data_IF_489530196334
#
_entry.id   IF_489530196334
#
_cell.length_a   1.000
_cell.length_b   1.000
_cell.length_c   1.000
_cell.angle_alpha   90.00
_cell.angle_beta   90.00
_cell.angle_gamma   90.00
#
_symmetry.space_group_name_H-M   'P 1'
#
loop_
_entity.id
_entity.type
_entity.pdbx_description
1 polymer ?
#
# COMPACT_ATOMS: atom_id res chain seq x y z
N UNK A 1 7.39 10.27 -0.23
CA UNK A 1 7.96 9.66 -1.14
C UNK A 1 8.82 10.32 -1.50
N UNK A 2 8.74 11.38 -2.44
CA UNK A 2 10.06 12.66 -2.61
C UNK A 2 10.72 13.21 -1.39
N UNK A 3 10.41 13.65 -0.54
CA UNK A 3 10.98 14.15 0.54
C UNK A 3 11.84 13.30 1.26
N UNK A 4 11.51 11.98 1.63
CA UNK A 4 12.25 10.71 2.12
C UNK A 4 13.61 10.60 1.47
N UNK A 5 13.09 10.52 0.08
CA UNK A 5 14.45 10.33 -0.75
C UNK A 5 15.10 11.68 -0.86
N UNK A 6 14.66 12.75 -1.03
CA UNK A 6 15.45 13.31 -0.38
C UNK A 6 16.47 13.53 0.95
N UNK A 7 15.84 13.76 1.98
CA UNK A 7 16.32 13.54 3.19
C UNK A 7 17.72 11.74 3.13
N UNK A 8 16.98 10.88 2.57
CA UNK A 8 17.76 10.01 2.56
C UNK A 8 19.22 10.40 1.39
N UNK A 9 19.32 10.65 0.83
CA UNK A 9 20.50 11.64 -0.48
C UNK A 9 21.47 12.13 0.71
N UNK A 10 20.67 13.19 1.37
CA UNK A 10 21.26 13.99 2.09
C UNK A 10 22.08 13.65 3.75
N UNK A 11 21.29 12.26 4.43
CA UNK A 11 21.93 12.07 5.17
C UNK A 11 23.32 11.27 5.23
N UNK A 12 24.29 11.83 6.22
CA UNK A 12 25.18 11.51 6.96
C UNK A 12 25.35 10.18 8.07
N UNK A 13 24.33 10.13 8.52
CA UNK A 13 24.35 9.36 9.79
C UNK A 13 23.87 7.59 8.93
N UNK A 14 24.41 6.51 9.82
CA UNK A 14 24.15 5.39 9.17
C UNK A 14 22.72 4.95 10.02
N UNK A 15 22.36 5.09 11.11
CA UNK A 15 21.43 4.53 11.54
C UNK A 15 19.89 5.39 11.22
N UNK A 16 20.09 7.01 10.96
CA UNK A 16 19.11 7.79 10.31
C UNK A 16 18.73 7.12 9.01
N UNK A 17 19.86 7.15 8.52
CA UNK A 17 19.76 6.64 7.19
C UNK A 17 18.96 5.07 6.79
N UNK A 18 19.08 4.35 7.37
CA UNK A 18 18.59 2.84 8.15
C UNK A 18 16.79 3.10 8.09
N UNK A 19 16.62 4.55 8.78
CA UNK A 19 15.22 4.30 9.43
C UNK A 19 14.21 4.97 8.11
N UNK A 20 15.31 5.77 7.45
CA UNK A 20 14.69 6.58 6.46
C UNK A 20 14.41 5.54 5.34
N UNK A 21 15.30 4.29 4.95
CA UNK A 21 15.20 3.42 3.97
C UNK A 21 13.94 2.61 4.34
N UNK A 22 13.62 2.27 5.87
CA UNK A 22 12.71 1.11 5.90
C UNK A 22 11.16 2.23 5.90
N UNK A 23 10.91 2.99 6.24
CA UNK A 23 9.98 4.13 6.24
C UNK A 23 9.63 4.26 4.72
N UNK A 24 11.11 4.74 3.90
CA UNK A 24 10.40 4.66 2.40
C UNK A 24 10.05 3.53 1.89
N UNK A 25 10.68 2.24 2.33
CA UNK A 25 10.22 1.00 1.90
C UNK A 25 8.60 0.68 2.70
N UNK A 26 7.80 0.79 3.98
CA UNK A 26 6.66 0.90 4.08
C UNK A 26 5.84 1.94 3.24
N UNK A 27 6.14 2.59 2.98
CA UNK A 27 5.28 3.67 2.46
C UNK A 27 5.13 3.49 0.71
N UNK A 28 6.12 2.62 0.25
CA UNK A 28 6.01 2.32 -0.85
C UNK A 28 5.05 0.79 -1.09
N UNK A 29 5.13 -0.21 -0.08
CA UNK A 29 4.58 -1.35 0.11
C UNK A 29 2.50 -1.00 0.80
N UNK A 30 2.95 0.11 1.13
CA UNK A 30 1.49 0.49 1.68
C UNK A 30 0.89 1.29 0.39
N UNK A 31 1.59 2.38 -0.79
CA UNK A 31 1.27 2.52 -1.86
C UNK A 31 0.76 1.49 -3.02
N UNK A 32 1.81 0.33 -3.13
CA UNK A 32 1.17 -0.78 -4.07
C UNK A 32 0.22 -1.66 -3.40
N UNK A 33 0.02 -1.66 -2.11
CA UNK A 33 -1.41 -2.30 -1.77
C UNK A 33 -2.42 -1.22 -2.30
N UNK A 34 -2.41 -0.02 -2.42
CA UNK A 34 -3.83 1.27 -2.46
C UNK A 34 -3.73 0.76 -3.82
N UNK A 35 -2.55 0.87 -4.76
CA UNK A 35 -2.53 1.00 -6.35
C UNK A 35 -3.88 -0.80 -6.58
N UNK A 36 -3.70 -1.42 -5.72
CA UNK A 36 -4.01 -2.72 -6.27
C UNK A 36 -5.67 -2.89 -6.12
N UNK A 37 -5.74 -1.91 -4.58
CA UNK A 37 -7.66 -1.69 -4.11
C UNK A 37 -8.31 -0.79 -5.41
N UNK A 38 -7.75 -0.03 -5.88
CA UNK A 38 -7.95 1.12 -7.01
C UNK A 38 -8.28 -0.28 -8.11
N UNK A 39 -7.29 -0.74 -8.67
CA UNK A 39 -7.73 -1.47 -9.50
C UNK A 39 -8.74 -2.37 -9.47
N UNK A 40 -8.93 -3.02 -8.56
CA UNK A 40 -10.06 -4.14 -8.16
C UNK A 40 -11.51 -3.00 -8.24
N UNK A 41 -11.11 -1.94 -7.50
CA UNK A 41 -12.34 -1.25 -7.59
C UNK A 41 -12.58 -0.51 -9.04
N UNK A 42 -11.88 -0.03 -9.78
CA UNK A 42 -11.89 -0.40 -11.21
C UNK A 42 -12.55 -1.01 -11.67
N UNK A 43 -12.11 -2.39 -11.50
CA UNK A 43 -12.81 -3.96 -12.49
C UNK A 43 -14.13 -3.57 -12.04
N UNK A 44 -14.60 -3.83 -10.66
CA UNK A 44 -15.89 -3.88 -9.91
C UNK A 44 -16.51 -3.10 -10.13
N UNK A 45 -16.52 -1.51 -10.71
CA UNK A 45 -17.35 -0.63 -11.35
C UNK A 45 -17.50 -1.20 -13.08
N UNK A 46 -16.47 -1.58 -13.54
CA UNK A 46 -16.99 -1.93 -15.36
C UNK A 46 -17.48 -3.40 -15.17
N UNK A 47 -17.61 -4.58 -14.01
CA UNK A 47 -17.70 -5.99 -14.07
C UNK A 47 -19.23 -6.21 -14.24
N UNK A 48 -20.17 -6.45 -15.30
CA UNK A 48 -20.84 -7.14 -15.69
C UNK A 48 -21.12 -8.37 -15.23
N UNK A 49 -20.07 -9.54 -14.98
CA UNK A 49 -20.49 -10.88 -14.61
C UNK A 49 -20.36 -10.74 -13.52
N UNK A 50 -21.73 -12.05 -12.60
CA UNK A 50 -21.90 -12.09 -11.35
C UNK A 50 -21.04 -12.70 -10.53
N UNK A 51 -20.25 -13.84 -11.01
CA UNK A 51 -19.29 -14.35 -10.83
C UNK A 51 -18.10 -13.61 -10.48
N UNK A 52 -17.35 -13.19 -11.40
CA UNK A 52 -16.25 -12.33 -11.37
C UNK A 52 -16.66 -10.70 -10.17
N UNK A 53 -17.43 -10.82 -10.22
CA UNK A 53 -18.02 -9.58 -9.28
C UNK A 53 -17.48 -10.16 -7.50
N UNK A 54 -18.61 -11.37 -7.65
CA UNK A 54 -17.96 -11.96 -6.39
C UNK A 54 -16.60 -12.34 -6.06
N UNK A 55 -15.70 -12.45 -6.89
CA UNK A 55 -14.47 -12.69 -6.87
C UNK A 55 -13.77 -11.60 -6.40
N UNK A 56 -13.95 -10.72 -7.77
CA UNK A 56 -13.31 -9.22 -6.90
C UNK A 56 -13.82 -8.33 -5.58
N UNK A 57 -14.85 -8.84 -5.11
CA UNK A 57 -15.44 -8.04 -3.67
C UNK A 57 -15.03 -9.27 -2.73
N UNK A 58 -14.42 -10.34 -2.90
CA UNK A 58 -13.71 -10.93 -1.84
C UNK A 58 -12.55 -10.87 -2.02
N UNK A 59 -11.47 -10.33 -2.73
CA UNK A 59 -10.49 -10.14 -3.01
C UNK A 59 -10.65 -8.40 -2.34
N UNK A 60 -11.31 -7.71 -2.71
CA UNK A 60 -11.16 -6.15 -1.82
C UNK A 60 -11.34 -6.45 -1.14
N UNK A 61 -11.85 -7.27 -0.06
CA UNK A 61 -11.90 -7.74 1.22
C UNK A 61 -10.43 -7.92 2.00
N UNK A 62 -9.81 -8.53 0.93
CA UNK A 62 -8.63 -9.56 1.83
C UNK A 62 -7.66 -8.35 1.40
N UNK A 63 -7.80 -7.16 0.42
CA UNK A 63 -7.07 -5.89 0.58
C UNK A 63 -7.11 -5.33 1.96
N UNK A 64 -8.40 -4.77 2.24
CA UNK A 64 -9.03 -3.91 3.30
C UNK A 64 -8.82 -4.65 4.64
N UNK A 65 -8.65 -5.81 4.67
CA UNK A 65 -7.94 -6.54 5.41
C UNK A 65 -6.71 -6.42 6.09
N UNK A 66 -5.50 -6.52 5.06
CA UNK A 66 -4.12 -5.98 5.12
C UNK A 66 -3.64 -5.42 5.27
N UNK A 67 -4.57 -3.91 4.81
CA UNK A 67 -4.34 -2.45 5.10
C UNK A 67 -4.77 -2.36 6.50
N UNK A 68 -5.99 -2.78 6.95
CA UNK A 68 -6.28 -2.69 8.24
C UNK A 68 -5.56 -2.71 9.27
N UNK A 69 -4.87 -3.83 8.89
CA UNK A 69 -3.90 -4.77 9.94
C UNK A 69 -2.52 -4.02 10.15
N UNK A 70 -1.78 -3.38 8.86
CA UNK A 70 -1.02 -2.41 8.98
C UNK A 70 -1.38 -1.19 9.99
N UNK A 71 -2.38 -0.68 9.93
CA UNK A 71 -3.06 0.63 10.84
C UNK A 71 -2.98 0.29 11.99
N UNK A 72 -4.01 -0.91 12.43
CA UNK A 72 -3.70 -1.69 13.83
C UNK A 72 -2.17 -2.00 14.86
N UNK A 73 -1.22 -2.46 13.56
CA UNK A 73 0.32 -2.33 14.12
C UNK A 73 1.35 -1.54 14.29
N UNK A 74 0.56 -0.32 13.93
CA UNK A 74 1.35 1.03 13.94
C UNK A 74 0.45 1.76 14.80
N UNK A 75 -0.61 1.62 15.49
CA UNK A 75 -0.58 2.32 17.00
C UNK A 75 -0.18 2.01 18.20
#
# INVERSE_FOLDING_TARGET
KERLQSELSECKDEEKRRELQERLKEYDEESESLERLLEIMSELEKCKDEEKRRELEKKKRECDEVSKKQETEQS
#
